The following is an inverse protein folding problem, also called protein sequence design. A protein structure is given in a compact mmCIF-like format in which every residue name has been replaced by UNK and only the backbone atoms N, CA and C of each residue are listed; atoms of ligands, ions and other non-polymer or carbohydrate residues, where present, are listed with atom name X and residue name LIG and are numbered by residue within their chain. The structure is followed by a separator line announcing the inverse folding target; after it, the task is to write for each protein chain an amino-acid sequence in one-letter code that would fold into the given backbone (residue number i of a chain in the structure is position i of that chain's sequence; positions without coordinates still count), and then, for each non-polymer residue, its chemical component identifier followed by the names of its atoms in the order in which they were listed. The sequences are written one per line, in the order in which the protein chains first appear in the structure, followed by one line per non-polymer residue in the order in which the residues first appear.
data_IF_017637076654
#
_entry.id   IF_017637076654
#
_cell.length_a   1.000
_cell.length_b   1.000
_cell.length_c   1.000
_cell.angle_alpha   90.00
_cell.angle_beta   90.00
_cell.angle_gamma   90.00
#
_symmetry.space_group_name_H-M   'P 1'
#
loop_
_entity.id
_entity.type
_entity.pdbx_description
1 polymer ?
#
# COMPACT_ATOMS: atom_id res chain seq x y z
N UNK A 1 19.67 7.15 -40.44
CA UNK A 1 18.44 6.84 -39.97
C UNK A 1 18.06 5.90 -38.44
N UNK A 2 19.38 6.04 -37.87
CA UNK A 2 19.46 5.16 -36.61
C UNK A 2 19.41 6.01 -35.37
N UNK A 3 19.94 6.91 -35.35
CA UNK A 3 20.02 7.71 -34.19
C UNK A 3 19.15 8.30 -33.82
N UNK A 4 17.66 8.38 -34.20
CA UNK A 4 16.46 8.54 -33.84
C UNK A 4 15.89 7.84 -32.95
N UNK A 5 15.94 6.58 -32.76
CA UNK A 5 15.50 6.03 -31.74
C UNK A 5 15.56 5.57 -30.58
N UNK A 6 17.24 5.78 -30.58
CA UNK A 6 17.94 5.86 -29.17
C UNK A 6 17.54 7.12 -28.29
N UNK A 7 17.33 8.22 -28.92
CA UNK A 7 16.70 9.10 -27.94
C UNK A 7 15.11 9.08 -27.57
N UNK A 8 14.80 8.43 -28.09
CA UNK A 8 13.04 8.34 -28.10
C UNK A 8 12.99 7.28 -26.56
N UNK A 9 13.67 6.15 -26.89
CA UNK A 9 13.97 5.27 -25.47
C UNK A 9 14.61 5.91 -24.57
N UNK A 10 15.43 7.09 -24.50
CA UNK A 10 16.06 7.41 -23.24
C UNK A 10 15.35 8.33 -22.82
N UNK A 11 14.38 9.21 -23.20
CA UNK A 11 13.84 10.12 -22.71
C UNK A 11 12.63 9.74 -21.92
N UNK A 12 12.03 8.33 -22.04
CA UNK A 12 10.93 8.01 -20.85
C UNK A 12 11.53 7.15 -19.66
N UNK A 13 13.48 7.36 -19.47
CA UNK A 13 13.31 6.65 -18.41
C UNK A 13 13.41 7.11 -17.40
N UNK A 14 14.16 8.79 -17.33
CA UNK A 14 14.70 9.86 -16.15
C UNK A 14 13.11 9.94 -15.75
N UNK A 15 11.88 9.95 -16.48
CA UNK A 15 10.95 10.31 -15.61
C UNK A 15 10.36 9.22 -14.70
N UNK A 16 10.36 7.98 -15.21
CA UNK A 16 10.51 6.73 -14.18
C UNK A 16 11.12 7.16 -12.82
N UNK A 17 12.51 6.47 -13.36
CA UNK A 17 13.71 7.31 -11.87
C UNK A 17 13.17 7.84 -11.07
N UNK A 18 12.99 9.70 -11.84
CA UNK A 18 12.61 10.35 -10.66
C UNK A 18 10.72 10.74 -9.79
N UNK A 19 10.04 9.78 -9.94
CA UNK A 19 8.86 9.34 -9.96
C UNK A 19 9.01 8.25 -8.94
N UNK A 20 9.81 7.62 -8.50
CA UNK A 20 9.90 6.67 -7.47
C UNK A 20 10.43 7.02 -6.61
N UNK A 21 11.50 8.29 -6.99
CA UNK A 21 12.56 9.16 -5.62
C UNK A 21 11.87 10.23 -5.56
N UNK A 22 10.54 10.63 -5.96
CA UNK A 22 9.65 11.39 -5.27
C UNK A 22 8.64 11.36 -4.53
N UNK A 23 7.90 10.23 -5.37
CA UNK A 23 6.89 9.06 -4.05
C UNK A 23 7.64 8.69 -3.16
N UNK A 24 9.46 7.91 -3.18
CA UNK A 24 9.94 7.52 -1.91
C UNK A 24 10.14 8.49 -1.19
N UNK A 25 9.91 9.63 -1.31
CA UNK A 25 9.87 11.14 -0.63
C UNK A 25 8.87 11.19 -0.12
N UNK A 26 7.73 11.45 -0.95
CA UNK A 26 6.46 11.78 -0.78
C UNK A 26 5.72 10.76 0.76
N UNK A 27 6.21 9.07 0.94
CA UNK A 27 6.19 8.36 1.46
C UNK A 27 6.74 8.49 2.74
N UNK A 28 8.02 9.00 2.79
CA UNK A 28 8.55 9.30 4.18
C UNK A 28 7.74 10.36 4.85
N UNK A 29 7.23 11.59 4.41
CA UNK A 29 6.17 12.53 4.81
C UNK A 29 5.05 11.92 5.39
N UNK A 30 4.74 11.26 5.13
CA UNK A 30 3.06 10.61 5.63
C UNK A 30 2.82 10.08 6.58
N UNK A 31 4.02 9.86 7.70
CA UNK A 31 4.47 9.94 9.09
C UNK A 31 4.18 10.57 9.89
N UNK A 32 5.05 11.91 9.12
CA UNK A 32 4.89 13.33 9.49
C UNK A 32 3.99 14.11 9.77
N UNK A 33 2.53 13.34 9.31
CA UNK A 33 1.17 14.52 8.69
C UNK A 33 0.42 14.06 10.05
N UNK A 34 -0.31 14.79 10.41
CA UNK A 34 -2.07 15.16 11.11
C UNK A 34 -2.84 13.43 11.09
N UNK A 35 -3.53 13.27 11.94
CA UNK A 35 -4.31 12.53 11.74
C UNK A 35 -5.43 12.73 10.44
N UNK A 36 -5.79 14.08 10.61
CA UNK A 36 -6.42 14.00 9.66
C UNK A 36 -6.16 13.90 8.01
N UNK A 37 -5.12 14.31 7.47
CA UNK A 37 -3.86 14.69 6.73
C UNK A 37 -3.84 13.30 5.98
N UNK A 38 -3.19 11.97 7.40
CA UNK A 38 -2.90 10.93 6.76
C UNK A 38 -4.06 10.30 6.26
N UNK A 39 -5.59 10.62 6.90
CA UNK A 39 -6.72 9.58 6.86
C UNK A 39 -7.52 9.96 5.44
N UNK A 40 -7.12 11.18 4.61
CA UNK A 40 -7.26 11.81 3.33
C UNK A 40 -6.11 11.23 2.47
N UNK A 41 -4.99 11.36 2.99
CA UNK A 41 -4.33 10.42 1.63
C UNK A 41 -4.48 8.99 1.84
N UNK A 42 -4.73 8.10 2.83
CA UNK A 42 -4.92 6.64 3.32
C UNK A 42 -6.10 6.77 2.18
N UNK A 43 -7.46 7.42 2.02
CA UNK A 43 -8.72 7.23 1.55
C UNK A 43 -8.13 7.30 -0.04
N UNK A 44 -7.31 7.94 -0.61
CA UNK A 44 -6.92 7.75 -1.33
C UNK A 44 -6.63 6.51 -2.82
N UNK A 45 -6.21 5.72 -1.94
CA UNK A 45 -5.58 3.89 -2.24
C UNK A 45 -6.87 3.20 -1.89
N UNK A 46 -7.66 3.11 -0.80
CA UNK A 46 -9.16 2.55 -0.39
C UNK A 46 -10.03 2.43 -1.07
N UNK A 47 -10.09 1.21 -1.57
CA UNK A 47 -11.48 0.64 -2.68
C UNK A 47 -12.90 1.10 -1.95
N UNK A 48 -12.77 -0.07 -0.49
CA UNK A 48 -13.98 0.04 0.01
C UNK A 48 -13.39 -0.57 1.47
N UNK A 49 -13.99 -0.24 2.41
CA UNK A 49 -13.95 -0.42 3.79
C UNK A 49 -15.27 -1.63 4.77
N UNK A 50 -15.10 -2.83 5.01
CA UNK A 50 -15.94 -3.42 5.30
C UNK A 50 -15.63 -3.79 7.10
N UNK A 51 -16.78 -3.60 7.59
CA UNK A 51 -16.89 -3.80 9.15
C UNK A 51 -17.64 -5.13 9.59
N UNK A 52 -17.21 -5.87 9.85
CA UNK A 52 -18.14 -7.36 10.34
C UNK A 52 -18.15 -7.07 11.97
N UNK A 53 -19.09 -7.91 12.75
CA UNK A 53 -19.38 -8.22 14.10
C UNK A 53 -19.00 -9.59 14.36
N UNK A 54 -18.10 -10.39 15.19
CA UNK A 54 -18.28 -11.48 15.14
C UNK A 54 -18.76 -11.82 16.38
N UNK A 55 -19.73 -12.05 16.77
CA UNK A 55 -21.26 -12.42 17.88
C UNK A 55 -20.19 -13.34 18.90
N UNK A 56 -19.39 -14.60 18.32
CA UNK A 56 -19.14 -15.71 19.52
C UNK A 56 -17.58 -14.64 19.75
N UNK A 57 -16.81 -14.38 19.34
CA UNK A 57 -15.57 -13.28 19.81
C UNK A 57 -15.69 -12.22 20.41
N UNK A 58 -16.75 -11.50 19.99
CA UNK A 58 -17.16 -9.86 20.87
C UNK A 58 -15.79 -9.12 19.58
N UNK A 59 -15.79 -9.60 19.01
CA UNK A 59 -14.53 -8.55 17.65
C UNK A 59 -15.49 -7.94 16.73
N UNK A 60 -14.42 -6.82 16.66
CA UNK A 60 -15.41 -6.17 15.25
C UNK A 60 -13.80 -6.79 14.30
N UNK A 61 -14.53 -7.52 13.01
CA UNK A 61 -13.11 -7.36 12.00
C UNK A 61 -13.46 -6.22 11.04
N UNK A 62 -11.81 -5.33 10.73
CA UNK A 62 -12.25 -4.35 9.71
C UNK A 62 -11.50 -4.97 8.47
N UNK A 63 -11.78 -4.96 7.51
CA UNK A 63 -11.53 -5.39 5.71
C UNK A 63 -11.88 -4.28 5.36
N UNK A 64 -9.77 -3.74 5.31
CA UNK A 64 -9.84 -2.71 4.25
C UNK A 64 -9.21 -3.24 2.86
N UNK A 65 -9.72 -2.99 2.09
CA UNK A 65 -9.65 -3.43 0.36
C UNK A 65 -9.10 -2.04 -0.46
N UNK A 66 -7.92 -2.50 -0.90
CA UNK A 66 -7.30 -1.54 -1.32
C UNK A 66 -7.58 -1.23 -3.25
N UNK A 67 -7.56 -0.39 -3.77
CA UNK A 67 -7.52 -0.27 -5.17
C UNK A 67 -6.61 -0.75 -6.35
N UNK A 68 -5.60 -1.32 -5.16
CA UNK A 68 -3.68 -1.95 -5.80
C UNK A 68 -3.57 -2.79 -4.97
N UNK A 69 -2.75 -4.21 -5.49
CA UNK A 69 -1.95 -5.23 -4.07
C UNK A 69 -1.27 -5.06 -4.09
N UNK A 70 -0.95 -3.25 -2.63
CA UNK A 70 0.01 -3.54 -2.02
C UNK A 70 0.32 -4.09 -1.24
N UNK A 71 -0.51 -4.59 -0.40
CA UNK A 71 -0.45 -5.23 0.65
C UNK A 71 0.58 -6.18 0.69
N UNK A 72 1.50 -6.20 1.33
CA UNK A 72 2.64 -7.66 1.37
C UNK A 72 3.34 -7.63 -0.37
N UNK A 73 3.47 -7.00 -1.19
CA UNK A 73 3.76 -6.32 -2.76
C UNK A 73 5.85 -6.30 -1.80
N UNK A 74 6.44 -7.70 -2.37
CA UNK A 74 7.78 -6.76 -2.57
C UNK A 74 9.05 -8.07 -4.24
N UNK A 75 9.40 -7.48 -3.76
CA UNK A 75 10.67 -6.91 -4.80
C UNK A 75 12.00 -7.93 -3.73
N UNK A 76 12.13 -9.19 -4.27
CA UNK A 76 13.32 -9.65 -3.86
C UNK A 76 14.38 -10.15 -4.68
N UNK A 77 15.67 -8.85 -4.56
CA UNK A 77 16.65 -9.78 -4.95
C UNK A 77 17.45 -11.02 -5.23
N UNK A 78 17.74 -11.47 -6.17
CA UNK A 78 18.21 -13.24 -5.67
C UNK A 78 19.52 -12.73 -5.35
N UNK A 79 20.17 -11.56 -5.04
CA UNK A 79 21.83 -11.50 -4.29
C UNK A 79 22.34 -9.91 -4.39
N UNK A 80 23.32 -10.21 -3.48
CA UNK A 80 23.75 -8.65 -3.72
C UNK A 80 24.32 -7.85 -4.68
N UNK A 81 24.45 -8.71 -5.53
CA UNK A 81 24.98 -7.89 -6.85
C UNK A 81 23.58 -8.24 -7.75
N UNK A 82 22.62 -7.01 -8.12
CA UNK A 82 21.57 -6.51 -8.55
C UNK A 82 21.50 -7.27 -10.12
N UNK A 83 22.86 -7.73 -10.62
CA UNK A 83 22.97 -8.00 -12.12
C UNK A 83 22.17 -9.67 -12.68
N UNK A 84 21.99 -9.85 -11.17
CA UNK A 84 21.81 -11.36 -10.71
C UNK A 84 19.85 -11.27 -11.48
N UNK A 85 19.20 -9.93 -11.19
CA UNK A 85 17.45 -9.82 -11.45
C UNK A 85 16.96 -9.74 -9.79
N UNK A 86 15.57 -10.06 -10.32
CA UNK A 86 15.04 -10.16 -9.14
C UNK A 86 13.77 -10.85 -9.46
N UNK A 87 12.90 -11.33 -8.01
CA UNK A 87 11.81 -12.37 -7.82
C UNK A 87 10.83 -11.10 -7.06
N UNK A 88 9.77 -10.73 -8.16
CA UNK A 88 8.65 -10.25 -7.71
C UNK A 88 7.62 -11.09 -6.54
N UNK A 89 7.19 -10.92 -5.46
CA UNK A 89 6.36 -11.60 -4.38
C UNK A 89 4.81 -10.72 -4.87
N UNK A 90 3.82 -11.74 -5.22
CA UNK A 90 2.46 -11.21 -5.16
C UNK A 90 1.98 -10.20 -4.48
N UNK A 91 1.39 -8.97 -3.62
CA UNK A 91 1.00 -8.92 -2.85
C UNK A 91 -0.90 -8.98 -2.98
N UNK A 92 -1.44 -8.70 -2.07
CA UNK A 92 -2.60 -8.95 -2.18
C UNK A 92 -3.64 -7.48 -1.68
N UNK A 93 -4.73 -7.23 -2.29
CA UNK A 93 -5.71 -6.10 -2.15
C UNK A 93 -6.26 -5.71 -0.66
N UNK A 94 -6.11 -7.08 0.25
CA UNK A 94 -6.90 -6.73 1.34
C UNK A 94 -5.93 -6.51 2.80
N UNK A 95 -6.10 -6.20 3.53
CA UNK A 95 -5.92 -6.01 5.29
C UNK A 95 -7.10 -5.78 5.86
N UNK A 96 -6.89 -6.90 6.76
CA UNK A 96 -7.83 -7.49 7.66
C UNK A 96 -7.24 -7.25 9.20
N UNK A 97 -8.10 -6.34 10.19
CA UNK A 97 -7.46 -6.16 11.53
C UNK A 97 -8.84 -6.53 12.44
N UNK A 98 -8.58 -7.54 13.29
CA UNK A 98 -9.58 -7.61 14.13
C UNK A 98 -9.02 -6.77 15.60
N UNK A 99 -10.27 -5.77 15.89
CA UNK A 99 -10.56 -5.07 17.19
C UNK A 99 -11.55 -5.63 17.94
N UNK A 100 -10.46 -5.73 19.45
CA UNK A 100 -11.39 -5.71 20.20
C UNK A 100 -12.72 -5.58 21.05
N UNK A 101 -13.86 -5.65 20.96
CA UNK A 101 -14.81 -4.62 21.21
C UNK A 101 -14.68 -3.90 23.06
N UNK A 102 -14.57 -2.68 23.08
CA UNK A 102 -14.11 -2.58 24.45
C UNK A 102 -15.48 -2.08 24.90
N UNK A 103 -16.48 -2.80 25.01
CA UNK A 103 -18.03 -2.62 25.25
C UNK A 103 -18.04 -2.59 26.92
N UNK A 104 -17.93 -1.45 27.53
CA UNK A 104 -17.52 -1.50 28.75
C UNK A 104 -19.73 -1.33 29.41
N UNK A 105 -20.54 -1.63 28.74
CA UNK A 105 -22.14 -1.52 28.84
C UNK A 105 -21.96 -1.82 27.62
N UNK A 106 -23.29 -2.85 27.97
CA UNK A 106 -23.96 -3.66 26.78
C UNK A 106 -24.91 -3.84 28.15
N UNK A 107 -25.90 -3.04 28.70
CA UNK A 107 -27.03 -2.77 29.81
C UNK A 107 -27.86 -4.59 28.69
N UNK A 108 -28.31 -5.68 29.80
CA UNK A 108 -28.91 -6.64 29.51
C UNK A 108 -30.17 -5.93 29.27
N UNK A 109 -31.11 -6.40 28.03
CA UNK A 109 -32.41 -6.04 27.66
C UNK A 109 -32.92 -7.20 27.54
#
# INVERSE_FOLDING_TARGET
MEKENLLTELRNDDDWVDWVKDYGKKVKNLDKLNRDARNAEILKYVDNIVVSFNEERRTHSLDVRLKLPIIGDSLKYKSKNKKKGYELGEGSFVAAVDIQSHAKNLGKR
#
